data_IF_784487501048
#
_entry.id   IF_784487501048
#
_cell.length_a   1.000
_cell.length_b   1.000
_cell.length_c   1.000
_cell.angle_alpha   90.00
_cell.angle_beta   90.00
_cell.angle_gamma   90.00
#
_symmetry.space_group_name_H-M   'P 1'
#
loop_
_entity.id
_entity.type
_entity.pdbx_description
1 polymer ?
#
# COMPACT_ATOMS: atom_id res chain seq x y z
N UNK A 1 -11.24 4.27 1.61
CA UNK A 1 -10.23 2.99 2.30
C UNK A 1 -8.49 3.00 2.46
N UNK A 2 -8.14 2.54 3.33
CA UNK A 2 -6.84 2.54 2.99
C UNK A 2 -6.26 2.05 2.70
N UNK A 3 -4.88 1.12 2.04
CA UNK A 3 -4.66 0.12 1.68
C UNK A 3 -2.57 0.40 1.60
N UNK A 4 -2.16 -0.82 2.12
CA UNK A 4 -0.45 -0.73 2.15
C UNK A 4 -0.29 -1.73 0.72
N UNK A 5 0.53 -0.93 -0.20
CA UNK A 5 1.05 -1.66 -0.83
C UNK A 5 2.97 -1.64 -1.03
N UNK A 6 3.15 -2.65 -0.84
CA UNK A 6 4.44 -3.15 -0.95
C UNK A 6 4.59 -3.96 -2.53
N UNK A 7 6.17 -3.11 -3.04
CA UNK A 7 6.34 -3.53 -4.62
C UNK A 7 7.95 -2.92 -4.41
N UNK A 8 8.47 -3.52 -4.92
CA UNK A 8 10.01 -3.27 -5.22
C UNK A 8 10.53 -2.82 -5.90
N UNK A 9 9.99 -2.35 -7.44
CA UNK A 9 10.56 -1.93 -8.43
C UNK A 9 9.29 -0.75 -8.76
N UNK A 10 10.25 0.68 -8.26
CA UNK A 10 9.74 2.39 -8.40
C UNK A 10 8.20 2.24 -9.76
N UNK A 11 8.79 1.90 -10.82
CA UNK A 11 8.17 1.88 -11.77
C UNK A 11 6.42 1.33 -11.60
N UNK A 12 6.61 0.20 -11.59
CA UNK A 12 5.54 -0.58 -11.06
C UNK A 12 4.54 -0.11 -9.97
N UNK A 13 5.36 0.28 -8.52
CA UNK A 13 4.74 0.76 -7.85
C UNK A 13 3.69 2.55 -7.94
N UNK A 14 4.89 2.97 -8.75
CA UNK A 14 3.99 3.93 -9.10
C UNK A 14 2.72 3.86 -9.97
N UNK A 15 3.13 3.28 -10.70
CA UNK A 15 1.57 2.38 -11.78
C UNK A 15 0.37 2.13 -11.14
N UNK A 16 0.64 1.59 -9.95
CA UNK A 16 -0.19 1.41 -8.79
C UNK A 16 -0.74 2.48 -8.50
N UNK A 17 -0.11 2.72 -7.61
CA UNK A 17 -0.47 3.66 -6.71
C UNK A 17 -1.19 4.95 -7.54
N UNK A 18 -0.95 5.10 -9.00
CA UNK A 18 -1.76 6.38 -9.59
C UNK A 18 -3.03 5.63 -9.55
N UNK A 19 -3.57 4.63 -9.63
CA UNK A 19 -4.60 3.58 -10.51
C UNK A 19 -5.29 3.86 -9.24
N UNK A 20 -4.58 2.93 -7.78
CA UNK A 20 -5.47 3.28 -6.71
C UNK A 20 -6.07 4.40 -6.06
N UNK A 21 -5.32 5.99 -6.81
CA UNK A 21 -5.50 7.00 -5.80
C UNK A 21 -6.58 7.56 -6.95
N UNK A 22 -6.63 7.42 -8.20
CA UNK A 22 -7.81 7.52 -9.05
C UNK A 22 -8.96 7.24 -8.63
N UNK A 23 -9.01 5.69 -8.03
CA UNK A 23 -10.34 5.27 -7.24
C UNK A 23 -10.69 5.35 -5.56
N UNK A 24 -9.92 6.67 -5.69
CA UNK A 24 -10.04 7.23 -4.00
C UNK A 24 -9.54 6.28 -2.96
N UNK A 25 -8.70 5.76 -3.42
CA UNK A 25 -8.08 5.04 -2.19
C UNK A 25 -6.97 6.00 -1.73
N UNK A 26 -6.31 6.15 -0.06
CA UNK A 26 -5.53 6.17 0.37
C UNK A 26 -4.47 5.42 0.10
N UNK A 27 -3.34 5.52 -0.44
CA UNK A 27 -2.05 4.43 -0.87
C UNK A 27 -1.37 4.55 0.15
N UNK A 28 -0.91 3.36 1.13
CA UNK A 28 0.65 3.64 1.68
C UNK A 28 1.72 2.94 0.94
N UNK A 29 2.56 3.75 0.70
CA UNK A 29 3.71 2.83 -0.73
C UNK A 29 5.07 2.30 0.85
N UNK A 30 5.22 0.91 -0.17
CA UNK A 30 6.91 0.28 0.76
C UNK A 30 7.28 -0.50 -0.26
N UNK A 31 8.62 -0.32 -0.53
CA UNK A 31 9.69 -0.95 -0.85
C UNK A 31 10.10 -2.36 -0.85
N UNK A 32 10.14 -2.95 0.56
CA UNK A 32 10.68 -4.11 1.03
C UNK A 32 8.95 -4.73 2.15
N UNK A 33 9.61 -6.14 1.99
CA UNK A 33 8.45 -7.05 3.70
C UNK A 33 8.90 -6.26 4.52
N UNK A 34 9.89 -5.83 5.32
CA UNK A 34 10.44 -5.52 6.43
C UNK A 34 9.22 -4.13 6.13
N UNK A 35 9.76 -3.37 5.44
CA UNK A 35 9.20 -1.88 5.34
C UNK A 35 7.41 -2.12 5.38
N UNK A 36 7.12 -3.07 4.99
CA UNK A 36 5.97 -3.34 4.84
C UNK A 36 4.90 -3.82 6.15
N UNK A 37 5.70 -4.83 6.67
CA UNK A 37 5.33 -5.47 8.03
C UNK A 37 5.22 -4.30 9.23
N UNK A 38 6.46 -3.54 9.45
CA UNK A 38 6.43 -2.24 10.32
C UNK A 38 5.41 -1.21 9.46
N UNK A 39 5.21 -0.97 8.75
CA UNK A 39 3.67 0.04 8.42
C UNK A 39 2.48 -0.57 8.52
N UNK A 40 2.40 -1.89 8.75
CA UNK A 40 0.77 -2.74 8.70
C UNK A 40 0.84 -2.30 10.35
N UNK A 41 1.98 -2.35 10.86
CA UNK A 41 1.39 -2.70 12.20
C UNK A 41 1.63 -1.01 12.80
N UNK A 42 2.05 -0.19 12.52
CA UNK A 42 1.70 1.07 12.89
C UNK A 42 0.38 1.66 12.31
N UNK A 43 0.06 1.52 10.82
CA UNK A 43 -1.30 1.94 9.62
C UNK A 43 -2.27 1.48 10.09
N UNK A 44 -2.44 0.30 10.17
CA UNK A 44 -3.37 -1.08 10.51
C UNK A 44 -4.49 -0.78 9.53
N UNK A 45 -3.89 -0.84 8.16
CA UNK A 45 -4.72 -0.48 7.32
C UNK A 45 -6.22 -1.94 7.35
N UNK A 46 -7.16 -1.84 7.11
CA UNK A 46 -8.06 -2.59 7.39
C UNK A 46 -8.21 -3.62 6.50
N UNK A 47 -8.06 -5.07 7.24
CA UNK A 47 -8.27 -6.16 6.40
C UNK A 47 -9.44 -6.01 6.66
N UNK A 48 -10.25 -6.74 5.41
CA UNK A 48 -11.59 -7.72 5.23
C UNK A 48 -12.17 -8.80 5.67
N UNK A 49 -12.29 -9.16 6.69
CA UNK A 49 -12.05 -10.77 6.82
C UNK A 49 -13.68 -11.38 7.15
N UNK A 50 -14.70 -10.64 5.93
CA UNK A 50 -15.76 -10.63 5.38
C UNK A 50 -15.68 -11.90 3.88
#
# INVERSE_FOLDING_TARGET
MKILLVEDEESIRGFLRINFQRENFQVIECESGEEGVRKALIEKPRYSNT
#
